data_IF_032059869830
#
_entry.id   IF_032059869830
#
_cell.length_a   1.000
_cell.length_b   1.000
_cell.length_c   1.000
_cell.angle_alpha   90.00
_cell.angle_beta   90.00
_cell.angle_gamma   90.00
#
_symmetry.space_group_name_H-M   'P 1'
#
loop_
_entity.id
_entity.type
_entity.pdbx_description
1 polymer ?
#
# COMPACT_ATOMS: atom_id res chain seq x y z
N UNK A 1 -9.60 -11.63 -9.33
CA UNK A 1 -8.88 -10.45 -9.35
C UNK A 1 -8.20 -10.42 -7.95
N UNK A 2 -6.70 -10.25 -8.07
CA UNK A 2 -5.96 -9.80 -6.56
C UNK A 2 -5.75 -8.93 -6.25
N UNK A 3 -6.07 -9.18 -4.17
CA UNK A 3 -6.32 -7.96 -3.50
C UNK A 3 -4.57 -7.08 -4.30
N UNK A 4 -4.53 -5.72 -4.18
CA UNK A 4 -3.75 -4.72 -4.30
C UNK A 4 -3.75 -3.71 -2.83
N UNK A 5 -2.36 -3.24 -2.93
CA UNK A 5 -1.66 -2.29 -1.90
C UNK A 5 -1.99 -1.03 -2.52
N UNK A 6 -2.44 -0.18 -2.00
CA UNK A 6 -2.31 1.43 -2.23
C UNK A 6 -2.21 2.43 -0.84
N UNK A 7 -0.79 3.02 -1.27
CA UNK A 7 -0.20 4.09 -0.18
C UNK A 7 -1.03 5.42 -0.31
N UNK A 8 -1.97 5.51 0.95
CA UNK A 8 -2.72 7.31 1.10
C UNK A 8 -2.26 7.87 2.14
N UNK A 9 -2.41 9.14 2.80
CA UNK A 9 -2.49 9.73 3.35
C UNK A 9 -3.90 9.85 4.81
N UNK A 10 -3.13 9.63 5.88
CA UNK A 10 -4.55 8.76 6.71
C UNK A 10 -5.83 9.80 7.05
N UNK A 11 -6.06 11.02 6.46
CA UNK A 11 -7.18 11.95 6.40
C UNK A 11 -8.03 11.26 5.07
N UNK A 12 -7.18 10.43 4.14
CA UNK A 12 -7.81 10.22 3.05
C UNK A 12 -7.73 8.52 3.20
N UNK A 13 -7.89 7.99 3.97
CA UNK A 13 -7.99 6.48 4.54
C UNK A 13 -8.79 5.80 4.22
N UNK A 14 -9.54 5.21 3.30
CA UNK A 14 -10.24 4.00 3.58
C UNK A 14 -10.05 2.57 3.51
N UNK A 15 -9.57 1.79 4.70
CA UNK A 15 -8.73 0.59 4.57
C UNK A 15 -8.96 -0.40 3.59
N UNK A 16 -10.15 -0.37 3.04
CA UNK A 16 -10.41 -1.50 2.05
C UNK A 16 -11.82 -1.32 1.05
N UNK A 17 -11.03 -1.11 -0.12
CA UNK A 17 -12.18 -0.89 -1.35
C UNK A 17 -12.42 -1.98 -1.76
N UNK A 18 -13.84 -2.47 -1.46
CA UNK A 18 -14.33 -3.58 -1.92
C UNK A 18 -14.87 -4.06 -3.80
N UNK A 19 -14.78 -2.20 -4.08
CA UNK A 19 -15.12 -2.65 -5.71
C UNK A 19 -13.68 -2.28 -6.44
N UNK A 20 -12.64 -1.80 -6.08
CA UNK A 20 -11.25 -2.28 -7.08
C UNK A 20 -10.37 -3.23 -5.93
N UNK A 21 -10.87 -3.95 -5.24
CA UNK A 21 -9.95 -4.88 -4.04
C UNK A 21 -8.62 -4.07 -3.94
N UNK A 22 -8.63 -3.00 -2.97
CA UNK A 22 -7.42 -2.35 -2.57
C UNK A 22 -7.29 -2.25 -1.21
N UNK A 23 -6.64 -2.23 -0.36
CA UNK A 23 -6.05 -2.12 0.78
C UNK A 23 -5.27 -0.99 1.08
N UNK A 24 -5.99 0.16 1.81
CA UNK A 24 -4.88 1.22 1.88
C UNK A 24 -4.37 1.45 3.31
N UNK A 25 -3.18 1.83 2.80
CA UNK A 25 -2.43 1.93 3.95
C UNK A 25 -1.02 3.08 4.49
N UNK A 26 -1.76 3.44 5.42
CA UNK A 26 -1.08 5.12 5.55
C UNK A 26 0.57 5.03 5.29
N UNK A 27 0.60 5.93 4.54
CA UNK A 27 2.31 6.56 3.38
C UNK A 27 3.23 6.77 4.60
N UNK A 28 2.91 6.57 5.85
CA UNK A 28 4.27 6.56 7.09
C UNK A 28 4.84 4.73 7.12
N UNK A 29 3.74 4.20 6.63
CA UNK A 29 3.97 3.00 6.59
C UNK A 29 4.95 2.37 5.82
N UNK A 30 4.87 3.40 4.41
CA UNK A 30 5.45 2.50 3.58
C UNK A 30 7.44 2.72 3.41
N UNK A 31 7.91 2.89 4.76
CA UNK A 31 9.22 2.92 5.14
C UNK A 31 9.96 1.85 5.30
N UNK A 32 8.76 1.03 5.85
CA UNK A 32 9.57 -0.75 5.97
C UNK A 32 8.56 -1.62 5.50
N UNK A 33 8.78 -2.84 4.42
CA UNK A 33 7.82 -3.64 4.17
C UNK A 33 7.44 -3.99 5.51
N UNK A 34 7.67 -4.56 6.36
CA UNK A 34 7.46 -4.87 7.45
C UNK A 34 5.95 -4.20 8.46
N UNK A 35 6.05 -3.07 8.62
CA UNK A 35 4.88 -2.26 8.78
C UNK A 35 4.01 -2.41 7.69
N UNK A 36 4.34 -2.24 6.61
CA UNK A 36 3.45 -2.50 5.42
C UNK A 36 2.36 -4.21 6.22
N UNK A 37 3.31 -4.76 5.82
CA UNK A 37 2.47 -6.20 5.91
C UNK A 37 2.18 -6.61 6.85
N UNK A 38 2.29 -5.79 8.01
CA UNK A 38 1.60 -5.71 9.60
C UNK A 38 -0.07 -5.11 9.28
N UNK A 39 0.43 -3.97 8.92
CA UNK A 39 -1.32 -3.21 8.26
C UNK A 39 -1.70 -4.30 7.05
N UNK A 40 -1.13 -4.14 5.97
CA UNK A 40 -2.50 -5.43 5.00
C UNK A 40 -3.01 -6.98 6.18
N UNK A 41 -1.87 -7.18 6.88
CA UNK A 41 -2.57 -8.78 7.48
C UNK A 41 -3.84 -7.92 8.54
N UNK A 42 -3.53 -7.09 8.98
CA UNK A 42 -4.53 -7.00 10.04
C UNK A 42 -6.08 -6.47 9.23
N UNK A 43 -5.74 -5.78 8.43
CA UNK A 43 -7.13 -5.61 7.43
C UNK A 43 -7.86 -6.69 6.83
N UNK A 44 -6.37 -7.95 6.74
CA UNK A 44 -7.34 -8.92 5.47
C UNK A 44 -8.07 -9.89 7.08
N UNK A 45 -7.28 -9.86 8.23
CA UNK A 45 -7.53 -10.64 9.39
C UNK A 45 -8.93 -10.06 9.86
N UNK A 46 -9.17 -8.64 9.87
CA UNK A 46 -10.77 -7.90 9.58
C UNK A 46 -11.55 -8.55 9.03
N UNK A 47 -11.31 -8.98 7.71
CA UNK A 47 -12.00 -9.36 6.23
C UNK A 47 -12.14 -10.47 6.70
N UNK A 48 -11.73 -11.37 7.54
CA UNK A 48 -11.91 -12.71 8.08
C UNK A 48 -10.80 -13.73 7.06
N UNK A 49 -10.02 -13.23 6.57
CA UNK A 49 -9.09 -14.12 5.83
C UNK A 49 -8.05 -14.54 6.52
N UNK A 50 -7.89 -15.61 6.92
CA UNK A 50 -6.53 -16.17 7.37
C UNK A 50 -5.65 -16.13 6.44
N UNK A 51 -4.41 -15.35 7.92
CA UNK A 51 -2.86 -15.34 7.35
C UNK A 51 -1.94 -16.11 7.59
N UNK A 52 -0.90 -16.64 7.51
CA UNK A 52 0.19 -17.60 7.30
C UNK A 52 1.61 -16.68 8.05
N UNK A 53 2.01 -16.76 8.49
CA UNK A 53 3.22 -15.92 9.85
C UNK A 53 4.42 -15.23 8.96
N UNK A 54 4.27 -15.70 7.50
CA UNK A 54 5.08 -15.34 6.63
C UNK A 54 4.26 -14.53 4.95
N UNK A 55 4.76 -13.27 4.80
CA UNK A 55 4.04 -12.88 3.26
C UNK A 55 2.65 -12.57 3.54
N UNK A 56 1.92 -11.82 2.81
CA UNK A 56 0.25 -11.92 2.96
C UNK A 56 -0.42 -12.52 1.57
N UNK A 57 -1.29 -13.37 1.58
CA UNK A 57 -2.10 -13.87 0.72
C UNK A 57 -3.43 -13.20 0.09
N UNK A 58 -3.70 -12.93 -0.60
CA UNK A 58 -5.37 -12.59 -1.39
C UNK A 58 -6.27 -13.82 -0.55
N UNK A 59 -7.31 -13.97 -1.18
CA UNK A 59 -8.56 -14.82 -1.24
C UNK A 59 -8.21 -15.62 -1.94
N UNK A 60 -7.92 -15.29 -3.44
CA UNK A 60 -7.88 -16.22 -4.22
C UNK A 60 -6.26 -17.26 -4.23
N UNK A 61 -5.69 -17.01 -3.22
CA UNK A 61 -4.20 -18.09 -2.63
C UNK A 61 -3.08 -17.63 -3.35
N UNK A 62 -2.93 -16.42 -4.21
CA UNK A 62 -1.99 -15.53 -4.49
C UNK A 62 -1.16 -14.32 -3.49
N UNK A 63 0.16 -14.52 -3.96
CA UNK A 63 0.77 -13.83 -2.95
C UNK A 63 0.20 -12.29 -2.88
N UNK A 64 0.08 -11.26 -2.23
CA UNK A 64 -0.12 -10.02 -2.10
C UNK A 64 1.30 -9.24 -2.16
N UNK A 65 1.64 -8.81 -3.79
CA UNK A 65 2.55 -7.83 -3.52
C UNK A 65 2.40 -6.70 -3.41
N UNK A 66 4.25 -6.70 -2.19
CA UNK A 66 4.11 -5.49 -0.98
C UNK A 66 5.06 -4.37 -1.90
N UNK A 67 4.84 -3.92 -3.01
CA UNK A 67 5.85 -3.06 -3.72
C UNK A 67 5.83 -1.86 -2.82
N UNK A 68 7.28 -1.20 -2.05
CA UNK A 68 7.48 -0.35 -1.32
C UNK A 68 6.60 0.79 -2.27
N UNK A 69 5.53 1.46 -1.85
CA UNK A 69 5.81 3.24 -2.59
C UNK A 69 7.67 3.67 -2.65
N UNK A 70 7.32 3.45 -3.95
CA UNK A 70 8.63 4.40 -4.53
C UNK A 70 8.32 5.65 -4.39
N UNK A 71 8.37 6.82 -3.51
CA UNK A 71 7.19 8.22 -3.54
C UNK A 71 8.09 8.87 -4.37
N UNK A 72 6.72 8.86 -5.06
CA UNK A 72 7.01 9.56 -6.94
C UNK A 72 7.78 10.48 -6.48
N UNK A 73 9.09 10.24 -7.22
CA UNK A 73 9.99 11.24 -7.72
C UNK A 73 8.99 12.43 -7.78
N UNK A 74 9.74 13.60 -7.62
CA UNK A 74 9.02 14.69 -7.96
C UNK A 74 9.47 15.08 -8.93
N UNK A 75 8.57 14.65 -10.10
CA UNK A 75 8.91 15.28 -11.44
C UNK A 75 8.72 16.74 -11.64
N UNK A 76 9.98 17.44 -11.39
CA UNK A 76 9.83 18.63 -12.08
C UNK A 76 9.18 19.57 -12.03
N UNK A 77 9.28 20.90 -11.46
CA UNK A 77 9.41 22.11 -11.55
C UNK A 77 10.35 23.25 -10.94
N UNK A 78 11.98 23.27 -11.21
CA UNK A 78 12.33 23.34 -10.99
C UNK A 78 13.84 23.77 -11.89
N UNK A 79 13.32 24.51 -13.06
CA UNK A 79 14.02 24.48 -14.41
C UNK A 79 14.57 25.85 -13.85
N UNK A 80 15.53 26.64 -13.33
CA UNK A 80 16.29 27.74 -13.33
C UNK A 80 16.39 27.98 -14.17
N UNK A 81 15.84 29.17 -14.84
CA UNK A 81 16.15 30.15 -15.87
C UNK A 81 16.51 31.52 -15.27
N UNK A 82 17.28 31.39 -14.36
CA UNK A 82 18.33 32.89 -14.63
C UNK A 82 19.18 32.12 -15.33
N UNK A 83 19.88 33.49 -16.26
CA UNK A 83 19.45 34.61 -16.89
C UNK A 83 20.32 35.21 -17.33
N UNK A 84 20.23 35.52 -18.28
CA UNK A 84 21.24 36.71 -19.42
C UNK A 84 22.44 36.15 -19.99
#
# INVERSE_FOLDING_TARGET
MCIRVRFAPRDQLEPWDAEQQIIAIPDELSATTLYTLRAVRAVLRQLGIDQEPFGARCWCGDEIELFPAIPQQRRSDEVIHLGA
#
